data_IF_207328738724
#
_entry.id   IF_207328738724
#
_cell.length_a   1.000
_cell.length_b   1.000
_cell.length_c   1.000
_cell.angle_alpha   90.00
_cell.angle_beta   90.00
_cell.angle_gamma   90.00
#
_symmetry.space_group_name_H-M   'P 1'
#
loop_
_entity.id
_entity.type
_entity.pdbx_description
1 polymer ?
#
# COMPACT_ATOMS: atom_id res chain seq x y z
N UNK A 1 33.77 -11.15 0.76
CA UNK A 1 32.81 -10.66 1.58
C UNK A 1 33.59 -9.53 2.80
N UNK A 2 33.48 -7.97 2.45
CA UNK A 2 34.80 -7.33 3.97
C UNK A 2 33.61 -7.03 4.58
N UNK A 3 34.40 -7.63 5.96
CA UNK A 3 33.26 -7.21 7.49
C UNK A 3 32.95 -6.22 7.47
N UNK A 4 33.04 -4.73 6.83
CA UNK A 4 33.08 -3.75 7.05
C UNK A 4 31.73 -3.57 6.30
N UNK A 5 31.43 -4.19 5.55
CA UNK A 5 30.04 -3.77 3.94
C UNK A 5 29.32 -4.15 4.68
N UNK A 6 28.90 -5.57 6.02
CA UNK A 6 27.96 -5.20 6.98
C UNK A 6 27.57 -4.35 7.95
N UNK A 7 28.10 -3.22 7.95
CA UNK A 7 27.86 -2.22 8.69
C UNK A 7 26.71 -1.07 8.83
N UNK A 8 26.86 -0.79 7.19
CA UNK A 8 26.20 0.11 6.67
C UNK A 8 24.66 -0.35 6.07
N UNK A 9 23.85 -1.45 6.33
CA UNK A 9 22.65 -1.97 5.78
C UNK A 9 21.92 -1.99 6.80
N UNK A 10 20.62 -1.58 6.80
CA UNK A 10 19.38 -1.40 7.72
C UNK A 10 18.90 -2.98 8.02
N UNK A 11 18.78 -3.83 7.66
CA UNK A 11 18.99 -5.60 7.65
C UNK A 11 19.53 -6.32 6.68
N UNK A 12 20.21 -7.13 7.92
CA UNK A 12 21.50 -7.53 7.79
C UNK A 12 21.35 -8.91 7.80
N UNK A 13 20.03 -9.95 8.00
CA UNK A 13 19.76 -11.03 8.56
C UNK A 13 18.57 -11.77 8.00
N UNK A 14 18.68 -12.91 6.84
CA UNK A 14 17.37 -13.40 6.35
C UNK A 14 16.24 -14.22 7.06
N UNK A 15 16.93 -14.03 8.54
CA UNK A 15 15.40 -14.07 9.64
C UNK A 15 14.81 -13.12 10.10
N UNK A 16 15.36 -11.67 9.56
CA UNK A 16 14.83 -10.77 9.97
C UNK A 16 13.94 -10.34 8.66
N UNK A 17 13.82 -10.47 7.79
CA UNK A 17 13.42 -10.87 6.54
C UNK A 17 11.95 -11.24 6.98
N UNK A 18 11.71 -12.18 7.37
CA UNK A 18 10.77 -12.59 7.45
C UNK A 18 9.63 -12.18 8.90
N UNK A 19 10.89 -11.47 9.26
CA UNK A 19 9.89 -10.56 10.53
C UNK A 19 9.06 -9.14 10.30
N UNK A 20 9.74 -9.24 9.14
CA UNK A 20 8.94 -7.89 8.32
C UNK A 20 7.47 -8.01 8.30
N UNK A 21 6.79 -8.88 7.70
CA UNK A 21 5.56 -9.08 7.92
C UNK A 21 4.45 -9.33 8.92
N UNK A 22 5.03 -9.95 10.02
CA UNK A 22 4.28 -9.15 11.16
C UNK A 22 4.95 -8.19 11.59
N UNK A 23 5.33 -7.09 11.54
CA UNK A 23 6.16 -6.36 11.74
C UNK A 23 5.06 -5.25 10.89
N UNK A 24 4.57 -5.58 9.96
CA UNK A 24 4.14 -4.75 9.17
C UNK A 24 2.15 -4.69 9.48
N UNK A 25 1.94 -5.96 10.21
CA UNK A 25 0.97 -6.06 10.73
C UNK A 25 0.68 -5.57 11.92
N UNK A 26 1.65 -5.57 12.43
CA UNK A 26 1.69 -5.43 14.13
C UNK A 26 1.07 -3.86 14.43
N UNK A 27 1.18 -2.80 13.52
CA UNK A 27 0.38 -1.13 13.35
C UNK A 27 -0.98 -1.44 13.09
N UNK A 28 -1.48 -2.35 12.00
CA UNK A 28 -2.51 -2.43 11.49
C UNK A 28 -3.29 -3.14 12.40
N UNK A 29 -3.04 -4.04 13.37
CA UNK A 29 -3.62 -4.84 15.01
C UNK A 29 -4.14 -3.88 16.11
N UNK A 30 -3.15 -2.91 16.76
CA UNK A 30 -2.75 -1.65 17.45
C UNK A 30 -4.16 -0.63 16.51
N UNK A 31 -4.55 -0.37 15.49
CA UNK A 31 -5.32 0.42 15.21
C UNK A 31 -6.61 0.18 14.80
N UNK A 32 -6.82 -1.49 14.67
CA UNK A 32 -8.36 -2.10 14.86
C UNK A 32 -8.41 -2.44 15.96
N UNK A 33 -7.56 -2.42 17.22
CA UNK A 33 -8.05 -2.60 18.30
C UNK A 33 -8.40 -1.17 19.23
N UNK A 34 -7.72 0.01 18.70
CA UNK A 34 -8.64 1.31 18.92
C UNK A 34 -9.62 1.85 18.37
N UNK A 35 -9.78 1.24 17.04
CA UNK A 35 -11.22 1.55 16.48
C UNK A 35 -12.02 0.77 17.18
N UNK A 36 -12.67 -0.14 17.86
CA UNK A 36 -13.51 -0.87 19.16
C UNK A 36 -13.50 0.18 20.22
N UNK A 37 -12.57 0.49 20.80
CA UNK A 37 -12.70 0.84 22.41
C UNK A 37 -13.16 2.58 22.39
N UNK A 38 -12.41 3.66 21.33
CA UNK A 38 -12.43 5.06 21.75
C UNK A 38 -12.77 6.02 20.23
N UNK A 39 -14.43 5.28 19.98
CA UNK A 39 -14.80 6.07 18.88
C UNK A 39 -14.77 7.91 18.84
N UNK A 40 -14.52 8.58 19.92
CA UNK A 40 -14.55 10.09 20.40
C UNK A 40 -13.72 10.25 20.00
N UNK A 41 -11.76 9.60 20.09
CA UNK A 41 -10.73 10.36 19.59
C UNK A 41 -10.90 9.69 18.21
N UNK A 42 -10.96 9.14 17.46
CA UNK A 42 -11.49 9.01 15.73
C UNK A 42 -12.19 10.06 15.34
N UNK A 43 -13.03 10.08 15.92
CA UNK A 43 -13.95 11.63 15.33
C UNK A 43 -12.99 13.06 15.25
N UNK A 44 -12.38 12.74 16.59
CA UNK A 44 -11.62 14.02 16.50
C UNK A 44 -10.71 14.14 15.80
N UNK A 45 -9.73 13.32 14.87
CA UNK A 45 -8.36 12.97 14.97
C UNK A 45 -8.55 12.17 13.76
N UNK A 46 -9.64 12.36 12.79
CA UNK A 46 -9.81 11.33 11.71
C UNK A 46 -8.79 11.66 10.26
N UNK A 47 -8.80 12.56 10.40
CA UNK A 47 -7.92 13.07 8.55
C UNK A 47 -6.34 13.05 9.30
N UNK A 48 -6.05 13.22 10.28
CA UNK A 48 -4.82 12.93 10.77
C UNK A 48 -4.37 11.32 10.71
N UNK A 49 -5.15 10.89 11.33
CA UNK A 49 -5.24 8.96 11.18
C UNK A 49 -5.01 8.95 10.01
N UNK A 50 -6.10 8.68 9.04
CA UNK A 50 -6.11 8.76 7.87
C UNK A 50 -5.07 9.05 6.97
N UNK A 51 -4.47 10.10 7.20
CA UNK A 51 -3.07 10.59 6.39
C UNK A 51 -2.22 9.61 6.98
N UNK A 52 -1.53 9.40 8.21
CA UNK A 52 -0.58 8.85 8.76
C UNK A 52 -0.76 7.24 8.61
N UNK A 53 -1.93 6.74 7.95
CA UNK A 53 -2.34 5.14 7.51
C UNK A 53 -1.38 5.48 5.75
N UNK A 54 -2.19 6.37 4.96
CA UNK A 54 -1.51 6.44 4.16
C UNK A 54 -0.24 6.21 3.73
N UNK A 55 0.81 6.96 4.50
CA UNK A 55 2.39 7.21 4.58
C UNK A 55 2.50 5.71 5.38
N UNK A 56 1.99 5.08 5.77
CA UNK A 56 2.18 3.92 6.52
C UNK A 56 2.48 2.89 5.38
N UNK A 57 1.29 2.99 4.77
CA UNK A 57 0.94 1.97 3.70
C UNK A 57 1.82 1.73 2.85
N UNK A 58 1.65 3.04 2.12
CA UNK A 58 3.33 3.40 1.17
C UNK A 58 4.14 3.03 1.62
N UNK A 59 4.82 3.20 3.17
CA UNK A 59 6.42 2.82 3.20
C UNK A 59 6.86 1.56 3.49
N UNK A 60 5.49 1.10 4.25
CA UNK A 60 5.56 -0.49 4.12
C UNK A 60 5.36 -1.22 3.23
N UNK A 61 4.54 -0.98 1.88
CA UNK A 61 4.59 -1.60 0.73
C UNK A 61 5.94 -1.70 -0.09
N UNK A 62 6.80 -0.45 0.43
CA UNK A 62 8.18 0.22 -0.31
C UNK A 62 9.05 -0.80 0.69
N UNK A 63 9.11 -1.23 1.68
CA UNK A 63 9.98 -1.76 2.57
C UNK A 63 9.97 -3.21 2.77
N UNK A 64 8.78 -4.22 2.22
CA UNK A 64 8.42 -4.93 1.40
C UNK A 64 8.73 -5.48 0.12
N UNK A 65 9.18 -4.82 -0.93
CA UNK A 65 9.44 -4.79 -1.98
C UNK A 65 11.00 -4.83 -1.74
N UNK A 66 12.17 -3.80 -1.67
CA UNK A 66 13.11 -3.11 -0.82
C UNK A 66 13.47 -4.83 -0.17
N UNK A 67 13.11 -5.72 0.80
CA UNK A 67 12.90 -6.87 1.15
C UNK A 67 13.02 -7.88 0.36
N UNK A 68 11.74 -8.54 -0.47
CA UNK A 68 11.75 -9.20 -1.28
C UNK A 68 13.00 -8.96 -2.31
N UNK A 69 13.43 -7.64 -3.24
CA UNK A 69 14.39 -7.70 -3.75
C UNK A 69 15.70 -7.94 -3.17
N UNK A 70 15.68 -7.97 -1.57
CA UNK A 70 17.30 -8.63 -0.80
C UNK A 70 17.60 -9.96 -0.84
N UNK A 71 16.21 -10.82 -0.57
CA UNK A 71 16.06 -12.22 -0.57
C UNK A 71 16.39 -12.64 -2.03
N UNK A 72 16.17 -11.79 -3.09
CA UNK A 72 16.19 -12.47 -4.64
C UNK A 72 17.44 -11.80 -5.45
N UNK A 73 18.22 -10.99 -4.33
CA UNK A 73 19.26 -10.28 -5.61
C UNK A 73 20.73 -10.69 -4.80
N UNK A 74 20.89 -11.66 -4.65
CA UNK A 74 21.89 -12.46 -4.03
C UNK A 74 23.16 -12.15 -4.86
N UNK A 75 23.41 -11.13 -5.40
CA UNK A 75 24.32 -11.05 -6.59
C UNK A 75 24.77 -9.39 -6.70
N UNK A 76 26.14 -9.66 -7.12
CA UNK A 76 27.14 -8.15 -6.93
C UNK A 76 26.91 -6.84 -7.56
N UNK A 77 28.25 -5.94 -6.65
CA UNK A 77 27.34 -4.75 -6.31
C UNK A 77 26.95 -3.94 -7.18
N UNK A 78 27.51 -3.47 -8.64
CA UNK A 78 26.42 -2.98 -9.70
C UNK A 78 25.10 -3.13 -9.93
N UNK A 79 24.92 -4.40 -9.79
CA UNK A 79 23.18 -4.71 -10.03
C UNK A 79 22.33 -3.98 -8.96
N UNK A 80 23.04 -3.40 -8.07
CA UNK A 80 21.97 -3.27 -6.85
C UNK A 80 21.63 -1.32 -7.26
N UNK A 81 22.62 -1.20 -8.04
CA UNK A 81 21.78 0.60 -8.55
C UNK A 81 21.12 0.82 -9.27
N UNK A 82 20.84 -0.35 -10.75
CA UNK A 82 19.61 -0.48 -11.79
C UNK A 82 18.36 -1.18 -11.08
N UNK A 83 18.13 -1.90 -9.86
CA UNK A 83 17.28 -2.42 -9.16
C UNK A 83 16.99 -1.41 -8.33
N UNK A 84 17.33 -0.73 -7.40
CA UNK A 84 17.12 -0.09 -6.82
C UNK A 84 16.49 1.70 -7.24
N UNK A 85 16.72 1.97 -8.59
CA UNK A 85 16.05 2.62 -9.39
C UNK A 85 14.49 2.10 -10.38
N UNK A 86 14.09 0.63 -10.62
CA UNK A 86 13.35 0.31 -10.44
C UNK A 86 12.54 -0.08 -9.11
N UNK A 87 12.81 0.06 -8.18
CA UNK A 87 12.30 0.31 -6.87
C UNK A 87 11.30 1.36 -6.69
N UNK A 88 12.47 2.60 -7.22
CA UNK A 88 11.93 3.87 -6.91
C UNK A 88 11.09 4.10 -7.83
N UNK A 89 11.00 3.92 -9.25
CA UNK A 89 10.34 4.34 -10.34
C UNK A 89 8.56 3.17 -10.26
N UNK A 90 8.98 1.97 -9.67
CA UNK A 90 7.91 1.33 -8.43
C UNK A 90 6.71 2.61 -7.76
N UNK A 91 7.69 3.21 -6.78
CA UNK A 91 7.11 3.81 -5.89
C UNK A 91 6.29 4.85 -6.32
N UNK A 92 7.10 5.98 -7.32
CA UNK A 92 6.76 6.74 -7.84
C UNK A 92 5.10 6.51 -8.83
N UNK A 93 5.34 5.46 -9.72
CA UNK A 93 4.25 5.07 -9.94
C UNK A 93 3.28 4.81 -9.41
N UNK A 94 2.97 4.23 -8.38
CA UNK A 94 2.40 3.80 -6.85
C UNK A 94 1.63 5.40 -6.86
N UNK A 95 2.18 5.88 -5.76
CA UNK A 95 2.10 7.34 -5.79
C UNK A 95 0.88 7.96 -6.58
N UNK A 96 1.63 8.16 -7.60
CA UNK A 96 0.79 8.83 -8.80
C UNK A 96 -0.55 8.31 -8.78
N UNK A 97 -0.21 6.84 -8.92
CA UNK A 97 -1.85 6.06 -9.66
C UNK A 97 -3.06 6.10 -8.42
N UNK A 98 -2.33 6.24 -7.40
CA UNK A 98 -3.26 6.49 -5.92
C UNK A 98 -3.52 7.80 -6.02
N UNK A 99 -2.68 9.36 -6.41
CA UNK A 99 -3.23 10.05 -6.61
C UNK A 99 -4.03 10.17 -7.59
N UNK A 100 -4.49 9.79 -8.83
CA UNK A 100 -4.84 9.97 -10.01
C UNK A 100 -6.37 8.86 -9.42
N UNK A 101 -6.36 8.06 -8.96
CA UNK A 101 -7.18 7.70 -8.30
C UNK A 101 -8.54 8.62 -7.29
N UNK A 102 -7.62 8.86 -6.41
CA UNK A 102 -8.02 9.30 -5.53
C UNK A 102 -8.99 11.03 -6.58
N UNK A 103 -7.94 11.45 -7.05
CA UNK A 103 -9.21 12.41 -7.79
C UNK A 103 -10.28 12.50 -8.62
N UNK A 104 -10.08 11.44 -9.70
CA UNK A 104 -10.82 10.76 -10.21
C UNK A 104 -11.87 10.57 -9.36
N UNK A 105 -11.99 9.45 -8.43
CA UNK A 105 -13.32 9.31 -7.73
C UNK A 105 -13.62 10.45 -6.94
N UNK A 106 -12.51 11.62 -6.31
CA UNK A 106 -12.91 12.76 -5.69
C UNK A 106 -13.93 13.51 -6.79
N UNK A 107 -13.56 13.94 -7.56
CA UNK A 107 -14.49 14.42 -8.84
C UNK A 107 -15.45 13.94 -9.07
N UNK A 108 -15.68 12.47 -9.96
CA UNK A 108 -17.26 12.09 -10.06
C UNK A 108 -18.09 11.77 -9.03
N UNK A 109 -17.34 11.47 -7.55
CA UNK A 109 -18.47 11.76 -6.36
C UNK A 109 -18.83 10.07 -6.40
N UNK A 110 -17.57 9.23 -6.84
CA UNK A 110 -17.81 7.20 -6.72
C UNK A 110 -17.70 6.75 -5.49
N UNK A 111 -16.70 8.06 -4.33
CA UNK A 111 -16.57 7.70 -2.88
C UNK A 111 -18.05 7.74 -2.46
N UNK A 112 -18.73 8.86 -2.69
CA UNK A 112 -20.20 8.88 -2.07
C UNK A 112 -21.04 7.39 -2.24
N UNK A 113 -20.89 6.72 -2.76
CA UNK A 113 -21.32 4.97 -2.85
C UNK A 113 -20.94 4.22 -1.92
N UNK A 114 -19.63 4.31 -1.13
CA UNK A 114 -19.11 2.98 -0.60
C UNK A 114 -20.09 3.75 1.38
N UNK A 115 -19.53 2.94 2.11
CA UNK A 115 -19.81 3.00 3.10
C UNK A 115 -19.16 2.36 4.17
N UNK A 116 -18.86 3.12 5.22
CA UNK A 116 -18.16 2.73 6.20
C UNK A 116 -18.88 1.08 6.78
N UNK A 117 -18.21 -0.09 6.96
CA UNK A 117 -18.31 -0.67 7.21
C UNK A 117 -19.20 -1.01 9.07
N UNK A 118 -20.36 -0.37 9.27
CA UNK A 118 -20.47 0.44 10.74
C UNK A 118 -22.19 0.05 10.70
N UNK A 119 -23.14 -0.62 11.18
CA UNK A 119 -24.58 -0.96 10.51
C UNK A 119 -25.41 0.15 11.48
N UNK A 120 -25.71 0.70 10.69
CA UNK A 120 -26.21 1.51 10.89
C UNK A 120 -27.33 2.15 10.33
N UNK A 121 -28.54 2.98 10.27
CA UNK A 121 -29.76 3.86 10.54
C UNK A 121 -29.47 4.90 9.31
N UNK A 122 -31.08 4.92 8.61
CA UNK A 122 -31.00 5.71 7.69
C UNK A 122 -30.49 7.11 7.88
N UNK A 123 -30.00 7.83 8.77
CA UNK A 123 -29.69 8.88 9.94
C UNK A 123 -28.19 9.26 9.39
N UNK A 124 -27.55 7.67 9.31
CA UNK A 124 -26.09 7.95 8.82
C UNK A 124 -25.65 8.23 7.40
N UNK A 125 -26.93 8.00 6.58
CA UNK A 125 -27.04 7.84 5.22
C UNK A 125 -26.21 9.32 4.63
N UNK A 126 -26.40 10.44 5.60
CA UNK A 126 -25.82 11.88 5.46
C UNK A 126 -24.52 12.15 5.97
N UNK A 127 -23.63 11.47 6.60
CA UNK A 127 -22.26 11.43 6.89
C UNK A 127 -21.68 10.74 5.57
N UNK A 128 -22.19 9.68 4.68
CA UNK A 128 -21.55 9.31 3.50
C UNK A 128 -21.80 10.46 2.16
N UNK A 129 -22.42 11.38 2.41
CA UNK A 129 -22.16 12.42 1.39
C UNK A 129 -20.78 13.19 2.03
N UNK A 130 -20.24 13.84 2.80
CA UNK A 130 -19.06 14.31 3.23
C UNK A 130 -17.94 13.47 3.19
N UNK A 131 -17.42 12.66 1.95
CA UNK A 131 -15.78 12.50 2.12
C UNK A 131 -14.92 13.26 1.75
N UNK A 132 -13.81 13.67 2.66
CA UNK A 132 -12.93 14.03 2.49
C UNK A 132 -12.23 14.24 1.18
N UNK A 133 -11.27 14.72 0.49
CA UNK A 133 -10.55 14.53 -0.36
C UNK A 133 -9.55 13.15 0.48
N UNK A 134 -8.89 13.22 1.85
CA UNK A 134 -7.98 12.92 2.59
C UNK A 134 -8.91 11.48 2.86
N UNK A 135 -9.87 11.38 2.71
CA UNK A 135 -10.90 9.80 2.84
C UNK A 135 -10.77 8.97 1.24
N UNK A 136 -10.63 10.02 -0.02
CA UNK A 136 -10.78 9.40 -1.10
C UNK A 136 -9.49 8.77 -1.42
N UNK A 137 -7.85 9.68 -1.26
CA UNK A 137 -6.69 9.28 -0.86
C UNK A 137 -6.40 7.47 -0.13
N UNK A 138 -7.02 7.72 0.97
CA UNK A 138 -6.80 6.40 2.11
C UNK A 138 -7.67 5.46 1.54
N UNK A 139 -8.49 5.25 0.75
CA UNK A 139 -9.28 4.30 0.37
C UNK A 139 -8.45 3.75 -1.05
N UNK A 140 -8.31 4.62 -1.83
CA UNK A 140 -8.00 4.14 -2.89
C UNK A 140 -6.22 3.53 -3.02
N UNK A 141 -5.95 4.40 -1.62
CA UNK A 141 -4.22 3.44 -1.10
C UNK A 141 -4.47 2.41 -0.27
N UNK A 142 -5.46 1.89 0.19
CA UNK A 142 -6.28 0.09 0.46
C UNK A 142 -6.38 -0.45 -0.35
N UNK A 143 -7.04 0.10 -1.26
CA UNK A 143 -7.56 -0.83 -2.49
C UNK A 143 -6.71 -0.83 -3.59
N UNK A 144 -5.75 -0.06 -4.19
CA UNK A 144 -4.76 -0.16 -5.19
C UNK A 144 -3.86 -0.78 -4.65
N UNK A 145 -3.30 -0.98 -3.37
CA UNK A 145 -2.35 -1.73 -2.74
C UNK A 145 -2.62 -2.97 -2.21
N UNK A 146 -3.88 -3.55 -2.51
CA UNK A 146 -4.73 -4.85 -2.17
C UNK A 146 -4.60 -5.45 -1.00
N UNK A 147 -4.57 -4.45 0.24
CA UNK A 147 -4.36 -4.66 1.60
C UNK A 147 -6.05 -4.67 1.85
N UNK A 148 -7.18 -3.96 1.86
CA UNK A 148 -8.60 -4.07 1.67
C UNK A 148 -9.03 -4.34 2.96
N UNK A 149 -8.40 -3.39 4.03
CA UNK A 149 -8.83 -3.24 5.46
C UNK A 149 -10.43 -3.42 5.92
N UNK A 150 -11.35 -2.96 4.68
CA UNK A 150 -12.54 -3.42 4.67
C UNK A 150 -13.02 -2.48 5.58
N UNK A 151 -12.43 -1.37 5.95
CA UNK A 151 -13.33 -0.27 6.47
C UNK A 151 -14.08 0.44 6.04
N UNK A 152 -13.96 0.52 4.23
CA UNK A 152 -14.59 0.78 3.28
C UNK A 152 -15.18 -0.12 2.36
N UNK A 153 -16.26 -0.35 2.32
CA UNK A 153 -16.97 -1.06 1.08
C UNK A 153 -17.73 -0.62 -0.05
N UNK A 154 -17.64 -0.67 -1.04
CA UNK A 154 -18.53 -0.12 -2.18
C UNK A 154 -19.88 -1.04 -2.07
N UNK A 155 -20.90 -0.02 -2.14
CA UNK A 155 -22.24 -0.91 -1.91
C UNK A 155 -23.00 -0.58 -3.71
N UNK A 156 -22.36 -0.05 -4.34
CA UNK A 156 -23.19 -0.12 -6.10
C UNK A 156 -22.63 -0.71 -6.78
N UNK A 157 -23.05 -0.83 -7.85
CA UNK A 157 -22.34 -1.29 -8.84
C UNK A 157 -21.15 -0.57 -9.50
N UNK A 158 -21.65 0.74 -9.68
CA UNK A 158 -20.57 1.41 -9.91
C UNK A 158 -19.24 1.28 -9.41
N UNK A 159 -20.00 1.54 -7.99
CA UNK A 159 -18.97 2.24 -6.94
C UNK A 159 -17.62 0.31 -7.08
N UNK A 160 -18.16 -0.71 -6.90
CA UNK A 160 -17.46 -2.05 -7.24
C UNK A 160 -16.97 -2.09 -8.96
N UNK A 161 -17.33 -1.48 -9.60
CA UNK A 161 -16.67 -1.20 -11.16
C UNK A 161 -15.51 -0.40 -11.14
N UNK A 162 -16.01 1.01 -10.46
CA UNK A 162 -14.61 1.73 -10.19
C UNK A 162 -13.23 0.87 -9.23
N UNK A 163 -13.56 0.18 -8.19
CA UNK A 163 -12.84 -0.20 -7.25
C UNK A 163 -12.02 -1.52 -8.46
N UNK A 164 -12.96 -2.03 -8.89
CA UNK A 164 -12.66 -3.35 -9.62
C UNK A 164 -11.36 -3.11 -10.50
N UNK A 165 -11.33 -1.67 -11.34
CA UNK A 165 -10.27 -1.24 -11.87
C UNK A 165 -9.59 -1.15 -11.69
N UNK A 166 -9.37 -0.42 -10.21
CA UNK A 166 -8.36 -0.17 -9.70
C UNK A 166 -7.34 -0.99 -8.90
N UNK A 167 -7.87 -2.17 -8.23
CA UNK A 167 -7.48 -3.37 -7.98
C UNK A 167 -6.47 -4.46 -8.96
N UNK A 168 -7.22 -4.29 -10.50
CA UNK A 168 -6.87 -5.03 -11.43
C UNK A 168 -5.48 -4.32 -11.54
N UNK A 169 -5.16 -2.90 -11.85
CA UNK A 169 -4.17 -1.90 -12.19
C UNK A 169 -3.28 -2.40 -11.06
N UNK A 170 -3.44 -2.37 -9.69
CA UNK A 170 -2.46 -2.71 -8.83
C UNK A 170 -1.63 -4.25 -8.77
N UNK A 171 -2.71 -5.01 -9.07
CA UNK A 171 -2.64 -6.28 -9.10
C UNK A 171 -1.48 -6.20 -10.57
N UNK A 172 -1.44 -5.65 -11.63
CA UNK A 172 -0.79 -5.65 -13.04
C UNK A 172 0.52 -5.11 -12.55
N UNK A 173 0.55 -4.12 -11.68
CA UNK A 173 1.80 -3.48 -11.75
C UNK A 173 2.50 -4.42 -10.75
N UNK A 174 2.46 -4.82 -9.61
CA UNK A 174 2.65 -5.80 -8.92
C UNK A 174 3.77 -7.04 -9.89
N UNK A 175 2.61 -7.41 -10.58
CA UNK A 175 3.28 -8.70 -11.34
C UNK A 175 4.31 -8.21 -11.87
N UNK A 176 3.92 -6.92 -13.22
CA UNK A 176 4.97 -6.59 -13.69
C UNK A 176 6.29 -6.53 -13.04
N UNK A 177 6.29 -5.84 -11.91
CA UNK A 177 7.50 -5.29 -10.83
C UNK A 177 8.21 -6.62 -10.74
N UNK A 178 7.28 -7.70 -10.01
CA UNK A 178 7.91 -9.37 -10.11
C UNK A 178 8.49 -9.53 -11.52
N UNK A 179 7.90 -9.71 -12.51
CA UNK A 179 8.52 -10.24 -13.58
C UNK A 179 10.07 -9.48 -13.95
N UNK A 180 10.15 -8.42 -14.14
CA UNK A 180 11.10 -7.03 -13.94
C UNK A 180 12.44 -8.04 -13.61
N UNK A 181 12.37 -7.76 -12.00
CA UNK A 181 12.90 -8.44 -11.27
C UNK A 181 13.46 -9.61 -11.69
N UNK A 182 12.60 -10.81 -11.47
CA UNK A 182 13.27 -11.80 -11.91
C UNK A 182 13.72 -12.19 -13.17
N UNK A 183 13.46 -11.59 -14.32
CA UNK A 183 13.91 -11.28 -15.78
C UNK A 183 15.45 -10.80 -15.53
N UNK A 184 15.73 -9.34 -14.48
CA UNK A 184 16.45 -8.83 -14.38
C UNK A 184 17.65 -10.14 -13.70
N UNK A 185 17.58 -10.67 -12.64
CA UNK A 185 17.98 -11.65 -11.77
C UNK A 185 18.62 -13.04 -12.96
N UNK A 186 17.53 -13.74 -13.72
CA UNK A 186 18.07 -14.74 -14.82
C UNK A 186 18.98 -14.38 -16.14
N UNK A 187 18.94 -13.18 -16.35
CA UNK A 187 19.73 -12.44 -17.36
C UNK A 187 21.13 -12.87 -17.08
N UNK A 188 21.37 -12.56 -15.79
CA UNK A 188 22.91 -12.81 -15.07
C UNK A 188 23.34 -13.98 -15.10
N UNK A 189 22.68 -15.49 -15.53
CA UNK A 189 23.40 -16.66 -15.26
C UNK A 189 24.12 -16.47 -17.15
N UNK A 190 23.02 -15.86 -18.26
CA UNK A 190 23.72 -16.23 -19.29
C UNK A 190 25.11 -15.31 -19.73
N UNK A 191 25.46 -14.20 -18.94
CA UNK A 191 26.93 -13.77 -19.39
C UNK A 191 27.72 -14.17 -18.34
N UNK A 192 27.51 -14.69 -17.53
CA UNK A 192 28.91 -16.01 -16.54
C UNK A 192 29.24 -16.89 -17.45
#
# INVERSE_FOLDING_TARGET
MSYLQRKKRYIKDVNAAFLIIPMILLPLLFEWYFHIEESAIFATYHDEILVANIFYIVLMRFALLDSAIYIFSRSKHHFHIALIQVVLLYFEVTIVTIFYYAVVFHIFDVFALFHLNSEFSPQNLKIIHEHSFITSMYISAVTFTTLGSGDWIPQTLNAMMAVISEVILGVIQGGVFVAIIIYAHQNKEIVE
#
